data_IF_798025329377
#
_entry.id   IF_798025329377
#
_cell.length_a   1.000
_cell.length_b   1.000
_cell.length_c   1.000
_cell.angle_alpha   90.00
_cell.angle_beta   90.00
_cell.angle_gamma   90.00
#
_symmetry.space_group_name_H-M   'P 1'
#
loop_
_entity.id
_entity.type
_entity.pdbx_description
1 polymer ?
#
# COMPACT_ATOMS: atom_id res chain seq x y z
N UNK A 1 7.33 9.72 5.23
CA UNK A 1 6.18 9.07 6.62
C UNK A 1 4.65 8.65 5.69
N UNK A 2 4.39 7.82 5.80
CA UNK A 2 3.05 7.20 5.31
C UNK A 2 1.60 6.61 6.15
N UNK A 3 0.82 6.77 5.85
CA UNK A 3 -0.73 6.15 6.29
C UNK A 3 -0.84 4.73 5.45
N UNK A 4 -1.90 3.78 6.46
CA UNK A 4 -1.61 2.67 5.54
C UNK A 4 -3.49 1.78 5.36
N UNK A 5 -3.97 1.19 4.45
CA UNK A 5 -5.01 0.99 3.70
C UNK A 5 -5.18 0.05 3.61
N UNK A 6 -5.62 -0.70 3.80
CA UNK A 6 -6.49 -2.10 3.14
C UNK A 6 -7.02 -2.18 1.90
N UNK A 7 -6.29 -2.35 0.75
CA UNK A 7 -7.03 -2.28 -0.31
C UNK A 7 -6.99 -3.59 -0.89
N UNK A 8 -8.35 -3.21 -2.41
CA UNK A 8 -8.30 -4.56 -3.77
C UNK A 8 -7.82 -3.51 -4.54
N UNK A 9 -7.32 -4.32 -5.50
CA UNK A 9 -6.66 -4.20 -6.87
C UNK A 9 -7.58 -5.20 -8.13
N UNK A 10 -7.73 -4.70 -9.07
CA UNK A 10 -8.71 -5.49 -10.23
C UNK A 10 -7.45 -5.30 -11.71
N UNK A 11 -7.43 -6.40 -12.05
CA UNK A 11 -6.45 -6.45 -13.55
C UNK A 11 -7.75 -6.91 -14.56
N UNK A 12 -8.05 -6.13 -15.49
CA UNK A 12 -9.21 -6.45 -16.08
C UNK A 12 -9.32 -7.91 -16.69
N UNK A 13 -10.81 -8.78 -16.03
CA UNK A 13 -10.93 -10.14 -16.07
C UNK A 13 -10.23 -11.02 -14.98
N UNK A 14 -9.12 -10.45 -14.23
CA UNK A 14 -8.74 -11.24 -13.12
C UNK A 14 -9.65 -11.04 -11.86
N UNK A 15 -9.71 -11.96 -10.70
CA UNK A 15 -9.63 -11.79 -9.51
C UNK A 15 -9.04 -10.98 -9.03
N UNK A 16 -10.25 -9.97 -7.76
CA UNK A 16 -9.51 -8.91 -7.13
C UNK A 16 -8.43 -9.41 -6.42
N UNK A 17 -7.43 -8.86 -6.23
CA UNK A 17 -5.65 -9.07 -5.58
C UNK A 17 -6.04 -8.03 -3.85
N UNK A 18 -5.72 -8.72 -2.85
CA UNK A 18 -5.75 -7.76 -1.85
C UNK A 18 -4.33 -7.38 -1.91
N UNK A 19 -4.46 -6.01 -1.04
CA UNK A 19 -3.19 -5.30 -1.20
C UNK A 19 -3.15 -4.54 0.05
N UNK A 20 -2.13 -4.18 -0.06
CA UNK A 20 -1.81 -2.63 1.37
C UNK A 20 -1.36 -1.80 0.57
N UNK A 21 -1.67 -0.61 0.63
CA UNK A 21 -1.60 1.21 0.44
C UNK A 21 -0.90 2.00 1.04
N UNK A 22 0.36 2.60 0.74
CA UNK A 22 0.87 3.82 1.66
C UNK A 22 0.65 4.89 0.56
N UNK A 23 -0.55 6.08 1.63
CA UNK A 23 -0.46 7.11 1.02
C UNK A 23 0.54 7.56 1.95
N UNK A 24 1.40 8.79 1.27
CA UNK A 24 2.59 9.32 2.09
C UNK A 24 2.75 10.90 1.02
N UNK A 25 3.43 12.24 2.03
CA UNK A 25 3.59 12.71 1.50
C UNK A 25 5.48 13.14 1.15
N UNK A 26 5.73 13.11 -0.01
CA UNK A 26 7.42 13.74 -0.33
C UNK A 26 7.53 14.91 0.00
N UNK A 27 8.16 15.54 0.88
CA UNK A 27 8.61 16.76 1.09
C UNK A 27 9.30 16.81 -0.10
N UNK A 28 9.45 17.81 -1.19
CA UNK A 28 10.05 18.35 -1.59
C UNK A 28 10.78 19.83 -1.86
N UNK A 29 11.79 20.37 -2.05
CA UNK A 29 12.59 21.64 -2.11
C UNK A 29 11.38 22.46 -2.78
N UNK A 30 10.55 22.37 -2.88
CA UNK A 30 9.17 23.09 -3.74
C UNK A 30 7.69 22.87 -3.81
N UNK A 31 7.69 21.40 -3.07
CA UNK A 31 6.01 21.36 -2.57
C UNK A 31 5.53 20.04 -1.59
N UNK A 32 4.27 20.00 -1.57
CA UNK A 32 4.17 18.46 -0.91
C UNK A 32 3.64 17.53 -1.64
N UNK A 33 4.35 17.08 -2.64
CA UNK A 33 3.80 15.84 -3.71
C UNK A 33 3.43 14.80 -2.87
N UNK A 34 1.52 14.27 -3.16
CA UNK A 34 1.29 13.28 -2.56
C UNK A 34 2.04 11.68 -3.41
N UNK A 35 2.26 11.00 -2.81
CA UNK A 35 2.63 9.65 -3.33
C UNK A 35 1.99 8.56 -2.77
N UNK A 36 0.85 7.54 -3.55
CA UNK A 36 0.69 6.47 -3.42
C UNK A 36 1.26 5.29 -4.02
N UNK A 37 1.65 4.54 -3.22
CA UNK A 37 2.38 2.95 -3.31
C UNK A 37 1.83 1.67 -2.30
N UNK A 38 1.14 0.61 -3.38
CA UNK A 38 0.57 -0.46 -3.48
C UNK A 38 1.36 -1.77 -3.16
N UNK A 39 1.27 -2.70 -2.16
CA UNK A 39 1.20 -3.67 -2.41
C UNK A 39 0.83 -4.35 -2.41
N UNK A 40 0.62 -5.39 -3.65
CA UNK A 40 -0.33 -6.03 -3.95
C UNK A 40 0.10 -7.87 -3.10
N UNK A 41 -0.41 -8.55 -2.40
CA UNK A 41 -0.41 -10.01 -1.97
C UNK A 41 -0.73 -11.13 -2.63
N UNK A 42 0.38 -11.90 -2.64
CA UNK A 42 0.56 -13.21 -3.08
C UNK A 42 0.78 -13.28 -4.91
N UNK A 43 0.94 -11.63 -5.52
CA UNK A 43 1.34 -11.64 -6.47
C UNK A 43 2.79 -11.16 -6.96
N UNK A 44 2.75 -11.58 -7.93
CA UNK A 44 4.18 -11.39 -8.90
C UNK A 44 4.05 -11.15 -10.06
N UNK A 45 5.63 -9.91 -10.62
CA UNK A 45 5.57 -9.56 -11.92
C UNK A 45 5.57 -8.26 -12.27
N UNK A 46 5.60 -7.36 -13.10
CA UNK A 46 5.48 -6.02 -13.80
C UNK A 46 4.19 -5.33 -14.28
N UNK A 47 3.90 -4.20 -13.48
CA UNK A 47 2.73 -3.58 -14.17
C UNK A 47 3.44 -2.11 -14.46
N UNK A 48 4.69 -1.74 -14.82
CA UNK A 48 5.13 -1.02 -15.69
C UNK A 48 3.89 -0.73 -16.86
N UNK A 49 3.76 0.41 -17.44
CA UNK A 49 2.62 1.27 -17.87
C UNK A 49 1.31 0.19 -18.03
N UNK A 50 0.75 -0.36 -17.32
CA UNK A 50 -0.68 -0.81 -16.88
C UNK A 50 -1.45 0.29 -16.09
N UNK A 51 -2.41 0.34 -16.41
CA UNK A 51 -3.28 0.93 -15.67
C UNK A 51 -4.23 -0.28 -14.60
N UNK A 52 -3.96 0.22 -13.28
CA UNK A 52 -4.68 -0.68 -12.40
C UNK A 52 -5.09 -0.14 -11.34
N UNK A 53 -6.91 -0.20 -11.08
CA UNK A 53 -7.78 -0.07 -10.10
C UNK A 53 -7.89 0.18 -8.86
N UNK A 54 -7.69 0.51 -8.39
CA UNK A 54 -7.44 0.51 -6.45
C UNK A 54 -8.76 0.68 -6.03
N UNK A 55 -9.27 -0.10 -5.20
CA UNK A 55 -10.27 0.08 -3.86
C UNK A 55 -10.26 0.28 -2.70
N UNK A 56 -9.99 1.43 -1.99
CA UNK A 56 -9.70 0.79 -0.54
C UNK A 56 -10.96 0.48 0.63
N UNK A 57 -10.28 0.03 1.05
CA UNK A 57 -11.45 -1.07 1.65
C UNK A 57 -11.54 -0.50 3.29
N UNK A 58 -10.48 0.03 4.04
CA UNK A 58 -10.19 -0.24 5.24
C UNK A 58 -8.83 0.23 5.55
N UNK A 59 -8.87 1.36 6.18
CA UNK A 59 -7.55 2.15 7.60
C UNK A 59 -7.39 1.28 7.95
N UNK A 60 -5.98 1.26 7.97
CA UNK A 60 -5.12 0.22 8.78
C UNK A 60 -4.22 1.02 10.28
N UNK A 61 -3.40 2.28 9.86
CA UNK A 61 -2.63 3.05 10.88
C UNK A 61 -2.59 4.45 9.93
N UNK A 62 -2.38 5.39 11.05
CA UNK A 62 -1.90 6.94 10.55
C UNK A 62 -0.86 6.12 10.01
N UNK A 63 0.10 7.59 9.94
CA UNK A 63 1.25 8.06 9.46
C UNK A 63 2.20 7.56 10.78
N UNK A 64 3.34 6.41 10.04
CA UNK A 64 4.43 6.26 11.30
C UNK A 64 6.19 6.32 10.72
N UNK A 65 6.95 6.85 11.23
CA UNK A 65 8.21 6.98 10.71
C UNK A 65 9.05 5.98 11.65
N UNK A 66 9.51 5.05 11.14
CA UNK A 66 10.35 4.09 11.77
C UNK A 66 12.08 4.42 11.98
N UNK A 67 12.75 4.14 13.19
CA UNK A 67 14.03 4.21 13.25
C UNK A 67 14.82 2.95 12.67
N UNK A 68 14.68 2.43 11.96
CA UNK A 68 15.16 1.33 11.09
C UNK A 68 14.59 0.59 9.81
N UNK A 69 15.19 0.42 8.96
CA UNK A 69 14.48 -0.71 7.78
C UNK A 69 13.70 -1.88 8.23
N UNK A 70 14.09 -2.47 9.67
CA UNK A 70 13.58 -3.94 10.13
C UNK A 70 12.40 -3.21 10.59
N UNK A 71 12.26 -2.41 11.22
CA UNK A 71 11.22 -2.07 11.50
C UNK A 71 9.97 -1.61 10.74
N UNK A 72 10.43 -1.00 9.72
CA UNK A 72 9.48 -1.00 8.53
C UNK A 72 9.06 -2.30 7.99
N UNK A 73 10.10 -3.16 8.04
CA UNK A 73 9.67 -4.02 7.30
C UNK A 73 8.55 -5.34 8.35
N UNK A 74 9.07 -4.83 9.39
CA UNK A 74 7.83 -5.68 10.29
C UNK A 74 6.63 -4.81 10.46
N UNK A 75 6.37 -3.97 10.56
CA UNK A 75 5.38 -3.13 10.45
C UNK A 75 4.26 -3.63 8.99
N UNK A 76 5.17 -3.72 7.99
CA UNK A 76 4.51 -3.74 6.68
C UNK A 76 3.60 -5.53 6.43
N UNK A 77 4.79 -6.46 7.20
CA UNK A 77 3.92 -7.76 7.39
C UNK A 77 2.95 -7.59 8.21
N UNK A 78 3.11 -6.85 9.40
CA UNK A 78 1.69 -6.90 10.17
C UNK A 78 0.48 -6.22 9.16
N UNK A 79 0.76 -5.38 8.85
CA UNK A 79 -0.45 -4.36 7.70
C UNK A 79 -0.83 -5.31 6.51
N UNK A 80 -0.07 -5.91 6.22
CA UNK A 80 -0.55 -7.43 4.97
C UNK A 80 -1.44 -8.55 5.66
N UNK A 81 -0.45 -8.81 6.82
CA UNK A 81 -1.95 -9.60 8.21
C UNK A 81 -3.45 -9.29 8.21
N UNK A 82 -3.43 -7.98 8.60
CA UNK A 82 -4.43 -7.33 9.09
C UNK A 82 -5.34 -7.30 7.91
N UNK A 83 -4.51 -6.64 6.95
CA UNK A 83 -5.59 -6.43 5.84
C UNK A 83 -5.95 -7.91 4.86
N UNK A 84 -5.03 -9.38 4.92
CA UNK A 84 -5.83 -10.63 5.21
C UNK A 84 -7.01 -10.91 6.42
N UNK A 85 -6.83 -10.38 7.48
CA UNK A 85 -8.08 -10.26 8.53
C UNK A 85 -9.16 -9.65 8.56
N UNK A 86 -9.45 -8.73 6.89
CA UNK A 86 -10.42 -7.82 7.37
C UNK A 86 -11.05 -8.14 5.83
N UNK A 87 -10.66 -9.15 4.73
CA UNK A 87 -10.77 -8.81 3.77
C UNK A 87 -10.94 -10.48 2.92
#
# INVERSE_FOLDING_TARGET
MTSSIAAQSALQHARPLLGVMNIGTRPTVNGTQQTVEVHLLDWSGDLYGKTVTVQLQAFLRPEQKFSSLDQLKTQIATDCEQARSLL
#
